data_IF_140817601776
#
_entry.id   IF_140817601776
#
_cell.length_a   1.000
_cell.length_b   1.000
_cell.length_c   1.000
_cell.angle_alpha   90.00
_cell.angle_beta   90.00
_cell.angle_gamma   90.00
#
_symmetry.space_group_name_H-M   'P 1'
#
loop_
_entity.id
_entity.type
_entity.pdbx_description
1 polymer ?
#
# COMPACT_ATOMS: atom_id res chain seq x y z
N UNK A 1 11.88 10.05 -4.41
CA UNK A 1 11.56 9.54 -3.55
C UNK A 1 10.01 9.31 -2.97
N UNK A 2 8.93 10.16 -2.97
CA UNK A 2 7.56 9.40 -2.89
C UNK A 2 7.24 8.89 -4.32
N UNK A 3 7.39 9.07 -4.96
CA UNK A 3 6.92 7.96 -6.23
C UNK A 3 5.25 8.56 -5.94
N UNK A 4 5.10 9.93 -7.13
CA UNK A 4 4.23 10.25 -6.75
C UNK A 4 3.07 9.64 -7.61
N UNK A 5 2.90 9.43 -8.72
CA UNK A 5 2.08 8.51 -9.53
C UNK A 5 1.53 7.25 -8.66
N UNK A 6 2.01 6.66 -8.20
CA UNK A 6 1.91 6.14 -6.81
C UNK A 6 0.90 6.16 -5.83
N UNK A 7 1.29 7.69 -5.34
CA UNK A 7 0.32 8.09 -4.41
C UNK A 7 -1.34 8.54 -5.09
N UNK A 8 -1.63 8.24 -6.54
CA UNK A 8 -3.17 8.32 -6.47
C UNK A 8 -3.98 7.18 -6.48
N UNK A 9 -3.12 5.87 -6.25
CA UNK A 9 -3.79 4.79 -6.26
C UNK A 9 -4.45 4.72 -4.07
N UNK A 10 -3.67 5.43 -3.64
CA UNK A 10 -4.18 5.83 -2.29
C UNK A 10 -5.20 6.60 -2.11
N UNK A 11 -4.87 7.96 -2.52
CA UNK A 11 -6.25 9.03 -2.85
C UNK A 11 -7.51 8.36 -3.38
N UNK A 12 -7.15 7.14 -4.37
CA UNK A 12 -8.65 6.95 -4.94
C UNK A 12 -9.24 5.94 -3.70
N UNK A 13 -8.22 5.13 -2.90
CA UNK A 13 -8.83 4.20 -1.50
C UNK A 13 -9.39 4.61 -0.71
N UNK A 14 -8.36 5.83 -0.49
CA UNK A 14 -9.54 6.87 0.33
C UNK A 14 -10.59 7.89 0.20
N UNK A 15 -10.83 7.96 -1.37
CA UNK A 15 -11.67 8.44 -1.48
C UNK A 15 -13.44 7.47 -1.43
N UNK A 16 -13.07 6.04 -2.05
CA UNK A 16 -13.85 4.45 -1.77
C UNK A 16 -14.32 4.80 -0.04
N UNK A 17 -13.06 4.84 0.54
CA UNK A 17 -14.06 4.35 1.79
C UNK A 17 -14.56 5.59 2.08
N UNK A 18 -14.40 6.63 1.88
CA UNK A 18 -15.29 8.18 2.42
C UNK A 18 -16.80 7.90 1.37
N UNK A 19 -16.76 7.06 0.10
CA UNK A 19 -18.03 7.18 -0.92
C UNK A 19 -19.06 6.57 -0.04
N UNK A 20 -18.33 5.18 0.41
CA UNK A 20 -19.38 4.07 1.34
C UNK A 20 -19.50 4.82 2.42
N UNK A 21 -19.46 5.70 3.14
CA UNK A 21 -19.31 6.78 4.55
C UNK A 21 -20.90 7.40 4.14
N UNK A 22 -20.76 8.07 2.85
CA UNK A 22 -21.84 9.02 2.23
C UNK A 22 -23.06 8.08 1.91
N UNK A 23 -22.50 7.29 0.89
CA UNK A 23 -23.65 6.58 0.34
C UNK A 23 -24.28 5.65 1.50
N UNK A 24 -23.71 5.72 2.57
CA UNK A 24 -24.86 4.91 3.63
C UNK A 24 -25.83 6.19 4.78
N UNK A 25 -25.74 7.18 4.14
CA UNK A 25 -26.75 8.26 4.93
C UNK A 25 -25.90 9.28 5.95
N UNK A 26 -24.68 8.91 6.19
CA UNK A 26 -23.81 9.54 6.76
C UNK A 26 -23.34 10.70 6.65
N UNK A 27 -23.20 11.46 7.95
CA UNK A 27 -22.45 13.21 7.76
C UNK A 27 -21.28 12.97 6.75
N UNK A 28 -20.72 13.76 6.32
CA UNK A 28 -19.27 13.68 6.03
C UNK A 28 -18.66 15.25 6.74
N UNK A 29 -17.80 15.07 7.73
CA UNK A 29 -16.82 15.86 7.61
C UNK A 29 -15.77 16.06 7.06
N UNK A 30 -15.64 17.48 6.21
CA UNK A 30 -14.29 17.88 5.66
C UNK A 30 -13.00 17.76 6.21
N UNK A 31 -12.89 18.29 7.38
CA UNK A 31 -11.40 18.59 7.60
C UNK A 31 -10.89 17.04 8.15
N UNK A 32 -11.86 16.07 8.31
CA UNK A 32 -11.36 14.69 8.81
C UNK A 32 -11.13 14.26 7.55
N UNK A 33 -11.84 14.21 6.57
CA UNK A 33 -11.40 14.13 5.00
C UNK A 33 -10.25 14.08 4.53
N UNK A 34 -10.27 15.33 4.44
CA UNK A 34 -9.04 15.97 4.20
C UNK A 34 -7.74 15.78 4.79
N UNK A 35 -7.31 15.11 6.27
CA UNK A 35 -6.61 15.24 7.13
C UNK A 35 -6.61 13.37 7.08
N UNK A 36 -7.35 12.54 6.51
CA UNK A 36 -7.10 11.36 5.93
C UNK A 36 -6.75 11.26 4.87
N UNK A 37 -6.61 12.18 3.93
CA UNK A 37 -6.38 11.84 2.72
C UNK A 37 -4.62 12.32 2.45
N UNK A 38 -4.25 13.63 3.82
CA UNK A 38 -3.33 14.37 3.89
C UNK A 38 -2.40 13.37 4.52
N UNK A 39 -2.82 12.42 5.51
CA UNK A 39 -2.02 11.18 6.71
C UNK A 39 -1.70 10.02 6.03
N UNK A 40 -2.47 9.53 5.09
CA UNK A 40 -2.47 8.10 4.21
C UNK A 40 -1.51 8.47 2.78
N UNK A 41 -1.40 9.51 2.37
CA UNK A 41 -0.34 9.76 1.03
C UNK A 41 1.37 10.10 1.73
N UNK A 42 0.81 10.87 3.14
CA UNK A 42 1.84 10.69 3.91
C UNK A 42 2.74 9.15 4.55
N UNK A 43 1.92 8.83 4.76
CA UNK A 43 2.14 7.31 5.23
C UNK A 43 2.36 6.48 4.03
N UNK A 44 2.31 6.33 2.85
CA UNK A 44 2.39 5.71 1.57
C UNK A 44 3.95 5.96 1.34
N UNK A 45 4.04 7.58 0.98
CA UNK A 45 5.44 8.06 0.82
C UNK A 45 6.23 7.63 1.52
N UNK A 46 6.44 7.49 3.30
CA UNK A 46 7.08 7.17 4.10
C UNK A 46 7.02 5.69 4.05
N UNK A 47 6.26 4.75 3.53
CA UNK A 47 6.69 3.38 3.05
C UNK A 47 7.48 3.24 1.48
N UNK A 48 7.37 4.33 0.92
CA UNK A 48 8.16 3.81 -0.33
C UNK A 48 9.55 4.42 -0.43
N UNK A 49 9.77 5.72 0.96
CA UNK A 49 10.93 5.99 1.08
C UNK A 49 12.09 4.50 1.96
N UNK A 50 10.95 3.71 2.96
CA UNK A 50 11.37 2.84 3.16
C UNK A 50 12.12 1.63 2.32
N UNK A 51 11.24 1.32 1.86
CA UNK A 51 11.46 0.24 0.62
C UNK A 51 12.69 0.95 0.00
N UNK A 52 12.66 2.03 -1.00
CA UNK A 52 13.94 2.45 -1.12
C UNK A 52 15.48 2.52 -0.14
N UNK A 53 15.16 2.43 0.74
CA UNK A 53 15.94 2.41 1.30
C UNK A 53 16.69 1.05 1.62
N UNK A 54 15.48 0.10 2.16
CA UNK A 54 15.90 -1.33 2.21
C UNK A 54 16.41 -1.93 0.36
N UNK A 55 16.13 -1.61 -0.53
CA UNK A 55 16.23 -1.91 -1.32
C UNK A 55 17.87 -1.45 -2.16
N UNK A 56 18.15 -0.36 -1.47
CA UNK A 56 19.30 0.12 -1.72
C UNK A 56 20.40 -0.46 -0.84
N UNK A 57 20.20 -0.83 0.60
CA UNK A 57 20.91 -1.94 1.42
C UNK A 57 21.55 -3.35 0.68
N UNK A 58 19.91 -3.60 0.14
CA UNK A 58 20.36 -5.11 -0.01
C UNK A 58 20.74 -5.63 -1.48
N UNK A 59 21.19 -4.10 -2.46
CA UNK A 59 21.38 -4.33 -3.72
C UNK A 59 20.40 -4.55 -5.08
N UNK A 60 19.14 -4.44 -4.68
CA UNK A 60 18.51 -4.93 -5.69
C UNK A 60 18.11 -3.65 -6.45
N UNK A 61 17.43 -2.54 -6.08
CA UNK A 61 18.16 -1.33 -6.98
C UNK A 61 19.34 -1.45 -7.63
N UNK A 62 20.80 -1.44 -7.52
CA UNK A 62 21.84 -1.57 -8.24
C UNK A 62 21.91 -2.67 -9.13
N UNK A 63 21.35 -3.83 -8.77
CA UNK A 63 21.43 -5.11 -9.68
C UNK A 63 20.73 -4.85 -11.04
N UNK A 64 18.91 -3.78 -10.69
CA UNK A 64 17.99 -3.56 -11.68
C UNK A 64 18.47 -2.68 -13.18
N UNK A 65 19.21 -3.53 -14.09
CA UNK A 65 19.41 -2.78 -15.43
C UNK A 65 18.47 -2.37 -16.22
N UNK A 66 17.28 -3.72 -15.74
CA UNK A 66 15.93 -3.95 -16.64
C UNK A 66 14.87 -3.04 -16.21
N UNK A 67 14.96 -2.56 -15.14
CA UNK A 67 13.66 -1.46 -14.72
C UNK A 67 13.08 -0.51 -15.46
N UNK A 68 10.96 -0.59 -15.77
CA UNK A 68 10.44 -0.09 -16.03
C UNK A 68 10.38 1.28 -15.25
N UNK A 69 11.21 2.72 -15.56
CA UNK A 69 10.76 3.64 -14.39
C UNK A 69 9.72 4.57 -15.22
N UNK A 70 8.59 5.37 -14.49
CA UNK A 70 8.74 5.02 -13.05
C UNK A 70 8.04 3.72 -12.26
N UNK A 71 7.71 3.21 -12.90
CA UNK A 71 6.79 1.90 -12.76
C UNK A 71 7.81 0.51 -11.38
N UNK A 72 8.70 0.54 -12.23
CA UNK A 72 10.02 -0.50 -11.46
C UNK A 72 11.19 -0.11 -10.80
N UNK A 73 11.60 -0.75 -10.65
CA UNK A 73 13.53 -0.07 -10.09
C UNK A 73 13.68 0.60 -8.98
N UNK A 74 12.47 0.88 -8.33
CA UNK A 74 12.78 1.87 -7.37
C UNK A 74 12.76 3.43 -7.73
N UNK A 75 13.01 4.48 -6.87
CA UNK A 75 13.52 5.69 -7.21
C UNK A 75 14.81 6.26 -7.79
N UNK A 76 15.34 5.01 -7.59
CA UNK A 76 17.10 5.12 -8.39
C UNK A 76 17.86 6.41 -7.30
N UNK A 77 17.43 7.06 -6.54
CA UNK A 77 17.73 8.68 -6.32
C UNK A 77 19.58 8.20 -5.50
N UNK A 78 19.01 6.96 -4.66
CA UNK A 78 20.22 6.71 -3.55
C UNK A 78 21.54 6.08 -4.72
N UNK A 79 20.66 5.57 -5.52
CA UNK A 79 21.91 4.67 -6.97
C UNK A 79 22.82 6.07 -7.66
N UNK A 80 22.09 7.24 -7.66
CA UNK A 80 22.12 8.42 -8.56
C UNK A 80 23.06 9.34 -7.25
N UNK A 81 23.34 9.24 -6.37
CA UNK A 81 23.89 9.66 -5.43
C UNK A 81 23.05 11.14 -5.35
N UNK A 82 21.67 11.27 -5.70
CA UNK A 82 21.18 12.42 -4.57
C UNK A 82 20.83 12.82 -3.96
N UNK A 83 20.57 11.24 -3.19
CA UNK A 83 20.22 11.37 -1.91
C UNK A 83 20.69 10.51 -1.26
N UNK A 84 21.76 10.33 0.32
CA UNK A 84 22.45 9.33 1.27
C UNK A 84 20.99 8.12 1.69
N UNK A 85 21.34 6.83 1.54
CA UNK A 85 20.13 6.18 2.20
C UNK A 85 20.30 6.74 3.50
N UNK A 86 20.92 6.77 4.50
CA UNK A 86 20.80 7.52 5.52
C UNK A 86 19.81 8.72 5.47
N UNK A 87 19.39 9.37 4.71
CA UNK A 87 18.66 10.55 4.64
C UNK A 87 17.22 10.40 4.31
N UNK A 88 17.74 8.81 3.55
CA UNK A 88 16.10 8.58 2.81
C UNK A 88 15.47 7.77 4.07
N UNK A 89 16.06 7.36 4.85
CA UNK A 89 15.34 6.76 6.35
C UNK A 89 14.96 7.93 7.23
N UNK A 90 15.74 8.95 7.13
CA UNK A 90 15.40 9.66 8.34
C UNK A 90 13.95 10.47 8.17
N UNK A 91 13.95 10.56 6.37
CA UNK A 91 12.82 11.66 6.04
C UNK A 91 11.73 10.57 5.77
N UNK A 92 11.82 9.28 5.94
CA UNK A 92 10.62 7.94 6.24
C UNK A 92 10.28 8.41 7.49
N UNK A 93 11.54 7.94 8.69
CA UNK A 93 11.11 8.20 9.73
C UNK A 93 9.79 9.63 10.44
N UNK A 94 10.75 11.05 9.71
CA UNK A 94 10.04 11.97 10.00
C UNK A 94 8.44 11.78 9.40
N UNK A 95 8.21 11.39 8.48
CA UNK A 95 6.89 11.14 7.30
C UNK A 95 6.06 10.45 9.07
N UNK A 96 6.75 9.31 9.36
CA UNK A 96 5.89 8.24 9.98
C UNK A 96 5.44 8.83 11.70
N UNK A 97 6.24 9.91 12.07
CA UNK A 97 6.04 10.39 13.07
C UNK A 97 5.00 11.40 13.32
N UNK A 98 5.10 12.12 11.58
CA UNK A 98 3.61 13.04 11.50
C UNK A 98 2.21 12.58 11.35
N UNK A 99 2.30 10.84 10.35
CA UNK A 99 1.49 10.30 10.42
C UNK A 99 0.54 9.54 11.75
N UNK A 100 1.82 9.35 12.77
CA UNK A 100 1.33 8.39 14.18
C UNK A 100 0.69 9.79 14.86
N UNK A 101 1.25 10.63 15.01
CA UNK A 101 0.75 12.32 15.84
C UNK A 101 -0.50 12.62 14.95
N UNK A 102 -0.77 12.66 13.59
CA UNK A 102 -2.25 12.79 12.89
C UNK A 102 -3.06 11.98 13.02
N UNK A 103 -2.71 10.30 13.05
CA UNK A 103 -3.60 9.20 13.49
C UNK A 103 -4.34 9.59 14.75
N UNK A 104 -3.58 9.87 15.73
CA UNK A 104 -3.68 9.90 17.09
C UNK A 104 -4.74 11.03 17.10
N UNK A 105 -4.52 12.24 16.52
CA UNK A 105 -5.14 13.32 16.69
C UNK A 105 -6.46 13.11 15.67
N UNK A 106 -6.89 12.02 14.56
CA UNK A 106 -8.03 11.72 14.23
C UNK A 106 -8.52 10.90 14.99
N UNK A 107 -7.80 9.91 15.86
CA UNK A 107 -8.57 8.45 16.88
C UNK A 107 -9.66 9.41 17.48
N UNK A 108 -8.80 10.40 18.21
CA UNK A 108 -9.36 11.22 19.13
C UNK A 108 -10.69 11.79 18.60
N UNK A 109 -11.10 12.41 17.16
CA UNK A 109 -12.14 12.84 16.76
C UNK A 109 -12.64 11.77 16.31
N UNK A 110 -12.81 10.49 16.26
CA UNK A 110 -13.28 9.88 14.70
C UNK A 110 -13.91 8.16 15.58
N UNK A 111 -12.84 8.33 16.74
CA UNK A 111 -12.79 6.84 17.96
C UNK A 111 -11.78 5.87 17.94
N UNK A 112 -11.46 5.28 18.61
CA UNK A 112 -10.47 4.54 19.51
C UNK A 112 -10.08 3.02 18.65
N UNK A 113 -11.21 2.79 17.93
CA UNK A 113 -10.62 1.52 16.28
C UNK A 113 -10.16 2.36 15.36
N UNK A 114 -9.63 3.28 15.04
CA UNK A 114 -8.78 3.78 14.35
C UNK A 114 -7.02 3.73 14.66
N UNK A 115 -7.06 3.61 15.75
CA UNK A 115 -5.46 3.29 16.81
C UNK A 115 -5.48 1.60 16.29
N UNK A 116 -6.33 0.98 16.13
CA UNK A 116 -5.74 -0.56 15.89
C UNK A 116 -5.29 -0.35 14.15
N UNK A 117 -6.49 -0.27 13.34
CA UNK A 117 -6.00 0.41 12.17
C UNK A 117 -4.65 0.62 11.85
N UNK A 118 -4.44 1.98 12.71
CA UNK A 118 -2.90 2.94 12.29
C UNK A 118 -1.86 2.05 12.69
N UNK A 119 -2.03 1.36 13.81
CA UNK A 119 -0.97 0.57 14.40
C UNK A 119 -1.14 -0.88 13.41
N UNK A 120 -1.82 -1.38 13.34
CA UNK A 120 -1.91 -2.97 11.87
C UNK A 120 -1.10 -2.01 10.86
N UNK A 121 -1.80 -1.06 10.46
CA UNK A 121 -0.98 -0.50 9.28
C UNK A 121 0.30 -0.36 9.07
N UNK A 122 1.05 0.58 10.35
CA UNK A 122 2.42 0.65 10.98
C UNK A 122 2.87 -0.51 10.72
N UNK A 123 2.41 -1.37 11.56
CA UNK A 123 2.98 -3.12 11.45
C UNK A 123 3.41 -3.84 9.51
N UNK A 124 2.29 -3.71 9.20
CA UNK A 124 2.31 -3.90 7.99
C UNK A 124 3.50 -3.06 6.84
N UNK A 125 3.56 -1.79 6.90
CA UNK A 125 4.47 -1.01 6.17
C UNK A 125 6.01 -1.41 6.67
N UNK A 126 5.95 -1.53 8.24
CA UNK A 126 7.43 -1.70 8.45
C UNK A 126 8.01 -3.31 8.00
N UNK A 127 7.37 -4.24 8.49
CA UNK A 127 6.83 -5.75 7.93
C UNK A 127 7.43 -5.78 6.51
N UNK A 128 6.98 -5.22 5.65
CA UNK A 128 7.25 -5.20 4.38
C UNK A 128 8.82 -5.15 4.13
N UNK A 129 9.10 -4.50 4.42
CA UNK A 129 10.67 -3.86 3.69
C UNK A 129 11.77 -4.12 5.08
N UNK A 130 11.24 -4.03 5.65
CA UNK A 130 12.20 -3.98 7.01
C UNK A 130 12.53 -5.57 7.74
N UNK A 131 14.04 -5.83 8.58
CA UNK A 131 14.01 -7.30 9.09
C UNK A 131 13.13 -7.20 10.18
N UNK A 132 13.01 -8.06 11.17
CA UNK A 132 13.27 -9.37 10.42
C UNK A 132 12.01 -10.07 9.73
N UNK A 133 10.89 -9.55 9.14
CA UNK A 133 10.13 -10.16 8.16
C UNK A 133 10.75 -9.95 6.76
N UNK A 134 10.49 -8.23 6.69
CA UNK A 134 10.79 -7.94 4.79
C UNK A 134 10.22 -8.85 4.08
N UNK A 135 8.76 -8.94 4.28
CA UNK A 135 7.71 -9.43 3.52
C UNK A 135 7.96 -9.74 1.99
N UNK A 136 8.92 -8.53 1.72
CA UNK A 136 9.12 -8.06 -0.05
C UNK A 136 9.76 -8.96 -0.40
N UNK A 137 10.73 -9.58 0.54
CA UNK A 137 12.01 -10.85 0.20
C UNK A 137 11.36 -11.99 -0.40
N UNK A 138 10.43 -12.50 0.80
CA UNK A 138 9.63 -13.91 1.03
C UNK A 138 8.71 -14.28 0.44
N UNK A 139 8.45 -13.31 -0.71
CA UNK A 139 6.94 -13.85 -1.52
C UNK A 139 5.89 -13.70 -0.98
N UNK A 140 5.64 -12.76 0.14
CA UNK A 140 4.04 -12.29 0.86
C UNK A 140 4.32 -10.54 0.94
N UNK A 141 4.73 -9.83 -0.21
CA UNK A 141 4.66 -8.47 -0.42
C UNK A 141 3.30 -7.98 -0.79
N UNK A 142 2.69 -8.86 -1.81
CA UNK A 142 1.39 -8.49 -2.90
C UNK A 142 0.44 -8.73 -1.51
N UNK A 143 0.57 -9.79 -0.81
CA UNK A 143 -0.71 -10.09 0.13
C UNK A 143 -0.61 -8.77 1.26
N UNK A 144 0.93 -8.34 1.52
CA UNK A 144 0.85 -6.93 2.61
C UNK A 144 0.24 -5.74 2.20
N UNK A 145 0.47 -5.63 0.81
CA UNK A 145 0.24 -4.73 -0.31
C UNK A 145 -1.44 -4.66 0.05
N UNK A 146 -2.06 -5.87 -0.66
CA UNK A 146 -3.39 -5.88 -0.72
C UNK A 146 -4.14 -5.20 0.54
N UNK A 147 -3.38 -5.99 1.88
CA UNK A 147 -4.36 -5.89 3.09
C UNK A 147 -3.70 -4.16 3.91
N UNK A 148 -2.34 -4.02 3.12
CA UNK A 148 -2.54 -2.30 3.46
C UNK A 148 -3.69 -1.75 2.93
N UNK A 149 -3.63 -1.72 1.40
CA UNK A 149 -4.86 -1.07 1.38
C UNK A 149 -6.42 -0.88 2.00
N UNK A 150 -6.09 -2.45 1.57
CA UNK A 150 -8.10 -2.50 2.33
C UNK A 150 -8.39 -1.87 3.32
N UNK A 151 -7.05 -2.02 4.84
CA UNK A 151 -7.18 -0.91 5.52
C UNK A 151 -7.50 0.45 5.40
N UNK A 152 -6.71 0.82 4.42
CA UNK A 152 -6.61 2.14 3.64
C UNK A 152 -8.01 2.70 3.69
N UNK A 153 -8.95 2.06 2.69
CA UNK A 153 -10.52 2.18 2.56
C UNK A 153 -11.22 1.83 3.99
N UNK A 154 -11.12 1.15 4.56
CA UNK A 154 -11.82 0.78 5.82
C UNK A 154 -11.63 1.77 6.79
N UNK A 155 -10.27 2.49 6.72
CA UNK A 155 -10.55 3.16 7.91
C UNK A 155 -10.50 4.82 6.98
N UNK A 156 -11.00 5.16 5.82
CA UNK A 156 -11.63 5.91 5.58
C UNK A 156 -12.74 6.45 5.51
N UNK A 157 -13.42 5.08 5.71
CA UNK A 157 -15.00 4.88 6.22
C UNK A 157 -14.91 5.28 7.70
N UNK A 158 -14.08 4.52 8.02
CA UNK A 158 -14.15 4.69 9.95
C UNK A 158 -14.10 5.84 10.14
N UNK A 159 -13.26 6.73 9.85
CA UNK A 159 -13.13 8.17 10.24
C UNK A 159 -14.45 9.00 10.14
N UNK A 160 -14.77 8.95 9.25
CA UNK A 160 -16.15 9.64 8.67
C UNK A 160 -17.45 8.94 9.92
N UNK A 161 -17.41 7.47 9.83
CA UNK A 161 -18.79 7.28 11.12
C UNK A 161 -18.29 6.57 12.25
N UNK A 162 -17.06 6.63 12.86
CA UNK A 162 -16.64 5.48 14.34
C UNK A 162 -16.59 4.55 14.62
N UNK A 163 -17.50 3.46 13.56
CA UNK A 163 -17.43 2.13 13.64
C UNK A 163 -17.11 1.27 12.87
N UNK A 164 -17.06 -0.18 12.54
CA UNK A 164 -16.62 -0.81 11.19
C UNK A 164 -17.90 -1.20 10.77
N UNK A 165 -18.12 -0.83 9.90
CA UNK A 165 -19.37 -1.86 8.72
C UNK A 165 -18.78 -2.67 7.78
N UNK A 166 -19.65 -3.77 7.10
CA UNK A 166 -19.14 -4.83 6.16
C UNK A 166 -18.94 -4.33 4.97
N UNK A 167 -19.57 -3.10 4.52
CA UNK A 167 -20.01 -2.64 3.08
C UNK A 167 -18.13 -1.99 2.74
N UNK A 168 -17.70 -1.37 3.42
CA UNK A 168 -16.20 -0.43 3.21
C UNK A 168 -15.14 -1.41 3.19
N UNK A 169 -15.50 -2.95 4.23
CA UNK A 169 -14.65 -4.14 3.94
C UNK A 169 -14.99 -4.89 2.91
N UNK A 170 -16.09 -5.12 2.59
CA UNK A 170 -16.42 -5.63 0.97
C UNK A 170 -15.91 -5.41 0.10
N UNK A 171 -15.49 -3.81 0.34
CA UNK A 171 -14.96 -2.95 -1.20
C UNK A 171 -13.65 -2.73 -1.01
N UNK A 172 -13.24 -2.93 0.07
CA UNK A 172 -11.94 -2.98 0.21
C UNK A 172 -11.15 -4.12 0.10
N UNK A 173 -11.81 -5.36 -0.09
CA UNK A 173 -11.41 -6.57 -0.06
C UNK A 173 -10.89 -6.46 -1.70
N UNK A 174 -12.57 -6.31 -2.54
CA UNK A 174 -11.98 -6.06 -4.07
C UNK A 174 -10.53 -4.58 -4.91
N UNK A 175 -10.93 -3.42 -3.65
CA UNK A 175 -9.47 -2.84 -3.91
C UNK A 175 -8.21 -3.61 -3.65
N UNK A 176 -8.10 -3.88 -2.41
CA UNK A 176 -6.94 -4.70 -1.88
C UNK A 176 -6.55 -5.82 -2.81
N UNK A 177 -7.21 -6.71 -3.35
CA UNK A 177 -6.89 -7.47 -4.62
C UNK A 177 -6.05 -6.87 -5.66
N UNK A 178 -6.84 -5.76 -5.82
CA UNK A 178 -6.03 -5.04 -7.53
C UNK A 178 -5.02 -4.57 -7.20
N UNK A 179 -4.94 -4.05 -5.97
CA UNK A 179 -3.28 -3.14 -5.50
C UNK A 179 -2.35 -4.23 -5.52
N UNK A 180 -2.60 -4.99 -4.82
CA UNK A 180 -1.48 -6.00 -4.72
C UNK A 180 -1.07 -6.77 -6.32
N UNK A 181 -2.32 -6.91 -6.88
CA UNK A 181 -2.14 -7.18 -8.88
C UNK A 181 -1.16 -6.17 -9.17
N UNK A 182 -1.29 -4.97 -9.14
CA UNK A 182 -0.41 -4.51 -9.60
C UNK A 182 0.97 -4.27 -9.27
N UNK A 183 1.19 -4.68 -7.93
CA UNK A 183 2.75 -4.76 -7.27
C UNK A 183 3.22 -6.65 -7.94
N UNK A 184 2.27 -7.30 -8.22
CA UNK A 184 2.99 -8.54 -8.94
C UNK A 184 3.19 -8.26 -10.51
N UNK A 185 2.54 -7.11 -11.24
CA UNK A 185 2.72 -6.36 -11.94
C UNK A 185 4.21 -6.35 -12.26
N UNK A 186 3.97 -5.21 -11.34
CA UNK A 186 5.65 -4.05 -11.11
C UNK A 186 6.68 -5.39 -10.67
N UNK A 187 6.77 -6.79 -10.43
CA UNK A 187 7.35 -7.68 -10.39
C UNK A 187 8.30 -8.63 -11.53
N UNK A 188 7.57 -8.89 -12.64
CA UNK A 188 7.67 -9.53 -13.66
C UNK A 188 8.91 -8.39 -14.23
N UNK A 189 9.26 -7.35 -14.89
CA UNK A 189 10.46 -6.79 -15.38
C UNK A 189 11.89 -7.12 -14.39
N UNK A 190 11.71 -7.02 -13.30
CA UNK A 190 12.37 -6.98 -11.81
C UNK A 190 12.57 -8.13 -11.08
N UNK A 191 12.40 -9.27 -11.79
CA UNK A 191 12.60 -10.45 -11.38
C UNK A 191 13.84 -11.35 -11.57
N UNK A 192 14.36 -10.82 -12.64
CA UNK A 192 15.99 -11.13 -12.80
C UNK A 192 16.35 -11.02 -12.39
N UNK A 193 16.62 -9.76 -11.63
CA UNK A 193 17.28 -8.61 -10.82
C UNK A 193 17.08 -9.30 -9.42
N UNK A 194 16.02 -9.20 -8.90
CA UNK A 194 15.28 -9.60 -7.49
C UNK A 194 16.07 -10.73 -6.90
N UNK A 195 15.88 -12.01 -8.24
CA UNK A 195 16.55 -13.08 -8.10
C UNK A 195 18.13 -12.99 -7.76
N UNK A 196 18.79 -12.62 -8.41
CA UNK A 196 20.34 -12.14 -8.28
C UNK A 196 21.12 -11.58 -6.92
N UNK A 197 19.86 -11.33 -5.99
CA UNK A 197 20.21 -10.56 -4.87
C UNK A 197 19.31 -11.70 -3.50
N UNK A 198 18.77 -12.64 -4.10
CA UNK A 198 18.64 -13.07 -3.13
C UNK A 198 16.40 -13.20 -2.68
N UNK A 199 16.38 -11.46 -3.94
CA UNK A 199 14.97 -11.64 -2.89
C UNK A 199 13.88 -12.38 -3.70
N UNK A 200 13.21 -13.19 -3.11
CA UNK A 200 12.18 -14.33 -3.49
C UNK A 200 10.77 -13.87 -3.74
N UNK A 201 10.48 -12.65 -4.47
CA UNK A 201 8.93 -11.96 -4.71
C UNK A 201 7.98 -13.37 -5.32
N UNK A 202 7.37 -13.11 -5.40
CA UNK A 202 6.26 -13.57 -5.90
C UNK A 202 6.22 -14.51 -7.85
N UNK A 203 6.72 -13.21 -8.11
CA UNK A 203 6.92 -13.72 -9.56
C UNK A 203 8.35 -14.66 -9.27
N UNK A 204 9.43 -14.17 -8.43
CA UNK A 204 10.54 -15.17 -8.89
C UNK A 204 10.50 -16.46 -7.93
N UNK A 205 9.44 -16.62 -7.00
CA UNK A 205 9.21 -17.59 -7.12
C UNK A 205 8.24 -19.04 -7.58
N UNK A 206 7.65 -18.22 -8.22
CA UNK A 206 6.10 -19.10 -9.20
C UNK A 206 7.15 -19.48 -10.80
N UNK A 207 8.39 -18.34 -10.72
CA UNK A 207 8.36 -18.49 -12.09
C UNK A 207 7.46 -17.67 -13.16
N UNK A 208 7.56 -16.68 -14.09
CA UNK A 208 7.17 -15.70 -14.80
C UNK A 208 5.61 -16.57 -15.42
N UNK A 209 5.93 -17.71 -15.92
CA UNK A 209 4.99 -18.40 -16.45
C UNK A 209 3.42 -18.28 -15.32
N UNK A 210 4.03 -19.03 -14.25
CA UNK A 210 2.71 -19.08 -13.23
C UNK A 210 2.08 -18.00 -12.63
N UNK A 211 3.25 -16.85 -12.42
CA UNK A 211 2.73 -15.63 -11.90
C UNK A 211 1.80 -14.85 -12.65
N UNK A 212 1.88 -14.89 -14.03
CA UNK A 212 1.29 -14.35 -15.20
C UNK A 212 -0.26 -14.79 -15.02
N UNK A 213 -0.44 -16.52 -14.98
CA UNK A 213 -1.39 -17.03 -14.36
C UNK A 213 -2.33 -16.60 -13.14
N UNK A 214 -1.29 -16.52 -12.10
CA UNK A 214 -2.16 -16.02 -10.70
C UNK A 214 -2.36 -14.35 -11.28
N UNK A 215 -1.55 -13.37 -11.74
CA UNK A 215 -2.00 -12.27 -12.04
C UNK A 215 -3.55 -11.97 -12.55
N UNK A 216 -4.08 -13.11 -13.89
CA UNK A 216 -5.03 -13.25 -14.16
C UNK A 216 -6.46 -13.82 -13.24
N UNK A 217 -5.92 -14.57 -12.43
CA UNK A 217 -6.76 -15.37 -11.56
C UNK A 217 -7.12 -14.40 -10.31
N UNK A 218 -6.18 -13.32 -9.80
CA UNK A 218 -6.96 -12.54 -9.38
C UNK A 218 -7.28 -10.74 -10.05
N UNK A 219 -6.87 -11.06 -10.48
CA UNK A 219 -8.03 -9.93 -12.16
C UNK A 219 -9.10 -10.26 -11.76
N UNK A 220 -9.31 -11.26 -12.53
CA UNK A 220 -10.75 -12.06 -12.27
C UNK A 220 -11.82 -11.78 -11.65
N UNK A 221 -10.76 -12.49 -10.42
CA UNK A 221 -11.35 -12.56 -8.50
C UNK A 221 -11.86 -11.59 -8.47
N UNK A 222 -10.98 -10.04 -8.50
CA UNK A 222 -11.19 -8.99 -8.37
C UNK A 222 -12.14 -8.45 -8.67
N UNK A 223 -12.54 -8.30 -10.38
CA UNK A 223 -13.57 -7.89 -10.68
C UNK A 223 -15.10 -8.70 -10.71
N UNK A 224 -15.06 -10.24 -10.62
CA UNK A 224 -16.08 -11.21 -10.41
C UNK A 224 -16.26 -10.50 -8.75
N UNK A 225 -15.59 -10.44 -8.10
CA UNK A 225 -15.91 -9.69 -6.68
C UNK A 225 -16.84 -8.74 -6.64
N UNK A 226 -16.41 -7.47 -7.20
CA UNK A 226 -17.09 -6.21 -7.12
C UNK A 226 -18.56 -6.31 -7.40
N UNK A 227 -18.54 -7.17 -9.19
CA UNK A 227 -19.59 -7.05 -9.62
C UNK A 227 -20.61 -7.99 -8.77
N UNK A 228 -19.92 -9.23 -8.37
CA UNK A 228 -21.00 -9.63 -7.51
C UNK A 228 -21.87 -8.76 -6.14
N UNK A 229 -20.88 -7.75 -5.09
CA UNK A 229 -21.12 -6.80 -4.56
C UNK A 229 -22.39 -5.83 -5.56
N UNK A 230 -21.97 -5.63 -6.63
CA UNK A 230 -23.11 -4.61 -7.55
C UNK A 230 -24.22 -5.26 -7.88
N UNK A 231 -24.38 -6.46 -8.11
CA UNK A 231 -25.55 -7.01 -8.35
C UNK A 231 -26.49 -7.75 -7.22
N UNK A 232 -25.78 -7.29 -6.13
CA UNK A 232 -26.55 -8.03 -4.85
C UNK A 232 -27.04 -6.97 -4.08
N UNK A 233 -26.46 -5.50 -4.74
CA UNK A 233 -27.39 -4.50 -3.95
C UNK A 233 -26.70 -3.84 -2.47
N UNK A 234 -25.02 -4.48 -2.62
CA UNK A 234 -24.43 -3.94 -1.58
C UNK A 234 -23.58 -3.41 -1.65
N UNK A 235 -23.16 -2.59 -3.07
CA UNK A 235 -22.73 -1.22 -3.23
C UNK A 235 -23.23 -1.06 -4.52
#
# INVERSE_FOLDING_TARGET
>A
MTRPGFLVITAIGCALGMATAVASGGGFSWPRGLATWALALLAHASANMQNDYADALNGADAANSAGLYPFTGGSRLVQRGVVAAADMRQFSLVLAIVVVLGGIWLAVHSGGGLLVLGLVGLLLGWAYSLPPLALMKRGWGEVSVALAWALVVVGADYVQRGRFFLVPAAAALGYGLMIGNILLANAFPDAAADARVGKRTLAVRLGLQRAAWLYLAVAFAAQAWVLALVVSGVL
#
